data_IF_292221427328
#
_entry.id   IF_292221427328
#
_cell.length_a   1.000
_cell.length_b   1.000
_cell.length_c   1.000
_cell.angle_alpha   90.00
_cell.angle_beta   90.00
_cell.angle_gamma   90.00
#
_symmetry.space_group_name_H-M   'P 1'
#
loop_
_entity.id
_entity.type
_entity.pdbx_description
1 polymer ?
#
# COMPACT_ATOMS: atom_id res chain seq x y z
N UNK A 1 13.33 18.28 10.12
CA UNK A 1 12.60 17.18 9.55
C UNK A 1 12.91 15.97 9.52
N UNK A 2 12.76 14.71 9.66
CA UNK A 2 13.52 13.79 9.15
C UNK A 2 13.17 13.51 7.72
N UNK A 3 14.45 12.95 6.85
CA UNK A 3 14.20 12.42 5.99
C UNK A 3 13.53 10.91 5.93
N UNK A 4 12.50 11.26 5.04
CA UNK A 4 11.53 9.91 4.82
C UNK A 4 12.15 9.09 3.70
N UNK A 5 12.96 7.70 3.82
CA UNK A 5 13.44 7.09 2.94
C UNK A 5 13.36 7.08 1.50
N UNK A 6 11.72 7.19 1.15
CA UNK A 6 11.15 7.35 0.12
C UNK A 6 11.19 8.34 -0.39
N UNK A 7 11.39 9.53 0.22
CA UNK A 7 11.33 10.88 -0.46
C UNK A 7 13.07 11.22 -0.79
N UNK A 8 14.02 9.97 -0.49
CA UNK A 8 15.22 10.17 -0.63
C UNK A 8 15.05 9.38 -1.85
N UNK A 9 14.82 8.34 -2.27
CA UNK A 9 14.75 7.53 -3.37
C UNK A 9 14.14 8.17 -4.72
N UNK A 10 12.72 9.13 -3.89
CA UNK A 10 12.16 9.70 -4.92
C UNK A 10 13.21 10.97 -6.12
N UNK A 11 14.62 11.13 -5.31
CA UNK A 11 15.86 11.87 -5.97
C UNK A 11 16.51 11.25 -7.22
N UNK A 12 16.35 9.66 -7.27
CA UNK A 12 16.87 8.75 -7.84
C UNK A 12 17.03 9.62 -9.46
N UNK A 13 15.86 9.67 -10.10
CA UNK A 13 15.48 10.41 -11.49
C UNK A 13 16.27 11.68 -12.03
N UNK A 14 16.19 12.41 -10.59
CA UNK A 14 16.93 13.98 -10.65
C UNK A 14 18.17 13.32 -10.36
N UNK A 15 18.79 13.04 -10.00
CA UNK A 15 20.42 12.14 -10.23
C UNK A 15 20.32 11.78 -11.58
N UNK A 16 20.10 11.12 -11.71
CA UNK A 16 20.44 10.22 -13.10
C UNK A 16 19.81 11.24 -14.30
N UNK A 17 19.32 12.43 -14.19
CA UNK A 17 19.38 13.46 -15.00
C UNK A 17 19.83 14.81 -15.34
N UNK A 18 21.06 14.15 -14.48
CA UNK A 18 22.50 15.15 -13.68
C UNK A 18 21.88 16.62 -13.04
N UNK A 19 20.73 16.76 -12.66
CA UNK A 19 19.88 17.70 -11.83
C UNK A 19 20.79 18.10 -10.55
N UNK A 20 21.31 16.42 -10.09
CA UNK A 20 21.32 16.38 -8.61
C UNK A 20 22.36 15.52 -8.62
N UNK A 21 23.56 16.39 -7.67
CA UNK A 21 25.53 15.55 -7.91
C UNK A 21 25.06 14.05 -7.30
N UNK A 22 25.98 13.34 -7.96
CA UNK A 22 25.84 11.90 -7.09
C UNK A 22 25.88 11.56 -5.57
N UNK A 23 26.81 12.80 -5.06
CA UNK A 23 27.16 12.12 -3.84
C UNK A 23 26.42 13.11 -2.64
N UNK A 24 25.56 14.11 -3.08
CA UNK A 24 24.82 14.60 -2.63
C UNK A 24 23.40 13.46 -2.36
N UNK A 25 23.24 12.82 -3.90
CA UNK A 25 22.10 12.09 -3.59
C UNK A 25 22.46 10.86 -2.57
N UNK A 26 23.50 10.40 -2.51
CA UNK A 26 24.13 9.39 -1.94
C UNK A 26 24.24 9.92 -0.65
N UNK A 27 24.36 10.75 0.07
CA UNK A 27 24.54 11.61 1.26
C UNK A 27 23.01 11.64 1.98
N UNK A 28 21.90 12.22 0.72
CA UNK A 28 20.13 11.57 1.42
C UNK A 28 20.38 10.52 1.41
N UNK A 29 20.46 8.90 0.41
CA UNK A 29 20.42 8.04 1.04
C UNK A 29 20.84 7.11 2.14
N UNK A 30 21.99 7.61 2.52
CA UNK A 30 22.59 7.40 4.06
C UNK A 30 22.24 7.70 4.96
N UNK A 31 21.52 8.75 4.97
CA UNK A 31 21.01 9.38 5.97
C UNK A 31 19.36 9.35 6.27
N UNK A 32 18.59 8.45 5.08
CA UNK A 32 17.62 8.27 5.15
C UNK A 32 16.75 6.97 5.60
N UNK A 33 18.03 6.11 6.34
CA UNK A 33 17.64 5.24 6.99
C UNK A 33 18.08 5.07 8.57
N UNK A 34 17.70 6.07 9.21
CA UNK A 34 18.00 6.16 10.97
C UNK A 34 17.64 5.15 11.83
N UNK A 35 17.09 3.98 11.30
CA UNK A 35 16.54 3.09 12.43
C UNK A 35 16.46 1.72 11.30
N UNK A 36 16.84 1.07 12.27
CA UNK A 36 16.21 -0.72 11.58
C UNK A 36 14.99 -1.11 11.26
N UNK A 37 14.45 -2.02 10.88
CA UNK A 37 13.19 -2.79 10.75
C UNK A 37 12.81 -1.97 9.41
N UNK A 38 11.00 -2.67 9.76
CA UNK A 38 10.57 -1.60 8.11
C UNK A 38 10.78 -0.03 8.02
N UNK A 39 10.84 0.25 6.66
CA UNK A 39 11.19 1.71 5.88
C UNK A 39 9.56 2.65 7.28
N UNK A 40 9.80 3.90 7.53
CA UNK A 40 9.30 5.39 7.72
C UNK A 40 8.04 5.68 7.22
N UNK A 41 8.34 4.99 6.26
CA UNK A 41 6.81 4.96 4.80
C UNK A 41 5.58 4.05 4.62
N UNK A 42 4.97 4.20 4.84
CA UNK A 42 3.36 2.66 4.14
C UNK A 42 3.83 2.43 3.01
N UNK A 43 5.14 1.71 2.87
CA UNK A 43 5.28 0.52 2.30
C UNK A 43 4.48 -0.57 2.19
N UNK A 44 4.99 -2.12 1.91
CA UNK A 44 4.22 -3.46 1.40
C UNK A 44 4.92 -3.76 2.90
N UNK A 45 5.97 -3.87 3.88
CA UNK A 45 6.15 -4.51 4.74
C UNK A 45 5.58 -3.55 5.95
N UNK A 46 5.11 -2.19 6.14
CA UNK A 46 4.11 -1.47 7.06
C UNK A 46 2.78 -2.18 6.90
N UNK A 47 2.50 -2.22 5.60
CA UNK A 47 0.98 -2.18 5.36
C UNK A 47 0.78 -3.66 5.80
N UNK A 48 1.73 -4.94 5.30
CA UNK A 48 1.89 -5.90 5.88
C UNK A 48 1.99 -6.60 7.66
N UNK A 49 2.34 -5.88 8.28
CA UNK A 49 2.56 -5.66 10.27
C UNK A 49 0.68 -5.43 9.72
N UNK A 50 0.06 -4.04 9.41
CA UNK A 50 -1.06 -3.37 9.93
C UNK A 50 -1.70 -4.53 9.56
N UNK A 51 -1.59 -5.19 8.53
CA UNK A 51 -2.39 -6.52 8.08
C UNK A 51 -2.89 -7.52 8.82
N UNK A 52 -1.42 -7.75 9.77
CA UNK A 52 -1.31 -8.99 10.32
C UNK A 52 -2.07 -8.47 12.13
N UNK A 53 -2.26 -7.13 12.07
CA UNK A 53 -3.58 -7.09 13.45
C UNK A 53 -4.48 -6.55 13.01
N UNK A 54 -4.64 -6.19 11.78
CA UNK A 54 -6.31 -6.25 11.28
C UNK A 54 -7.14 -7.56 11.53
N UNK A 55 -6.05 -8.81 11.06
CA UNK A 55 -6.66 -10.06 10.96
C UNK A 55 -6.59 -10.64 12.34
N UNK A 56 -6.00 -9.99 13.37
CA UNK A 56 -6.23 -10.41 14.52
C UNK A 56 -5.16 -11.39 15.15
N UNK A 57 -4.10 -11.44 14.00
CA UNK A 57 -2.77 -12.29 14.25
C UNK A 57 -1.27 -11.84 14.78
N UNK A 58 -1.63 -10.60 15.19
CA UNK A 58 -0.35 -10.03 16.14
C UNK A 58 -0.92 -9.29 17.61
N UNK A 59 -0.12 -9.64 18.49
CA UNK A 59 -0.40 -8.70 19.90
C UNK A 59 -0.76 -6.70 19.39
N UNK A 60 -1.93 -6.34 20.11
CA UNK A 60 -2.14 -5.15 19.21
C UNK A 60 -0.97 -4.20 19.84
N UNK A 61 -1.04 -2.90 18.95
CA UNK A 61 -0.17 -2.21 18.77
C UNK A 61 1.50 -2.33 17.88
N UNK A 62 1.84 -3.90 17.73
CA UNK A 62 3.12 -4.10 17.25
C UNK A 62 3.39 -3.61 15.90
N UNK A 63 2.16 -3.87 14.82
CA UNK A 63 2.19 -3.16 13.52
C UNK A 63 3.22 -1.97 13.22
N UNK A 64 2.59 -0.82 14.28
CA UNK A 64 3.57 0.49 14.48
C UNK A 64 4.56 1.25 14.70
N UNK A 65 5.11 -0.02 15.51
CA UNK A 65 5.94 0.10 16.83
C UNK A 65 7.35 0.19 16.02
N UNK A 66 8.55 1.19 16.18
CA UNK A 66 9.68 0.92 16.32
C UNK A 66 10.45 -0.33 16.87
N UNK A 67 10.90 -0.66 15.78
CA UNK A 67 12.16 -1.81 15.55
C UNK A 67 13.41 -1.63 16.74
N UNK A 68 13.27 -0.57 17.45
CA UNK A 68 14.53 0.05 18.38
C UNK A 68 13.93 0.13 19.74
N UNK A 69 12.56 0.09 19.68
CA UNK A 69 11.58 0.28 20.73
C UNK A 69 12.12 -0.22 21.99
N UNK A 70 11.96 -0.01 23.39
CA UNK A 70 12.11 -1.28 24.67
C UNK A 70 10.68 -1.53 24.58
N UNK A 71 9.42 -1.09 24.00
CA UNK A 71 8.39 -1.87 24.50
C UNK A 71 8.00 -3.05 23.13
N UNK A 72 9.17 -3.38 21.81
CA UNK A 72 8.82 -4.39 21.32
C UNK A 72 9.53 -5.39 21.69
N UNK A 73 10.78 -4.96 22.71
CA UNK A 73 11.26 -6.55 23.29
C UNK A 73 10.12 -6.96 24.92
N UNK A 74 9.35 -5.74 24.91
CA UNK A 74 8.34 -6.64 26.05
C UNK A 74 7.26 -7.24 25.59
N UNK A 75 6.98 -7.00 24.72
CA UNK A 75 5.90 -7.14 23.56
C UNK A 75 5.99 -8.72 22.84
N UNK A 76 7.36 -8.76 22.37
CA UNK A 76 7.87 -10.05 22.54
C UNK A 76 8.15 -11.18 23.05
N UNK A 77 8.55 -10.55 24.62
CA UNK A 77 8.06 -11.59 25.56
C UNK A 77 6.67 -11.67 25.88
N UNK A 78 5.93 -10.93 26.05
CA UNK A 78 4.21 -11.65 25.96
C UNK A 78 3.61 -12.23 24.72
N UNK A 79 4.17 -12.22 23.93
CA UNK A 79 3.86 -13.21 22.61
C UNK A 79 4.48 -14.57 23.15
N UNK A 80 5.56 -14.66 23.76
CA UNK A 80 6.03 -15.97 24.36
C UNK A 80 4.77 -16.35 25.52
N UNK A 81 4.32 -15.75 26.06
CA UNK A 81 3.79 -16.13 27.09
C UNK A 81 2.06 -16.23 26.54
N UNK A 82 1.86 -15.62 25.45
CA UNK A 82 0.53 -15.72 25.12
C UNK A 82 0.54 -17.10 24.43
N UNK A 83 1.31 -17.34 23.64
CA UNK A 83 1.04 -18.68 22.34
C UNK A 83 1.25 -20.09 23.27
N UNK A 84 1.51 -20.20 24.81
CA UNK A 84 1.15 -20.96 25.86
C UNK A 84 -0.28 -20.84 25.84
N UNK A 85 -0.74 -19.97 26.03
CA UNK A 85 -2.60 -19.52 26.64
C UNK A 85 -3.30 -19.93 25.25
N UNK A 86 -2.80 -19.44 23.93
CA UNK A 86 -3.59 -19.92 22.87
C UNK A 86 -3.65 -21.59 22.68
N UNK A 87 -2.45 -22.39 23.19
CA UNK A 87 -1.95 -23.74 23.12
C UNK A 87 -3.21 -24.61 24.30
N UNK A 88 -3.45 -23.60 25.33
CA UNK A 88 -4.17 -24.44 26.42
C UNK A 88 -5.70 -24.39 26.26
N UNK A 89 -6.23 -22.91 25.48
CA UNK A 89 -7.54 -22.65 25.24
C UNK A 89 -7.93 -23.21 23.56
N UNK A 90 -6.97 -23.74 22.93
CA UNK A 90 -6.86 -24.53 21.88
C UNK A 90 -7.61 -23.32 20.59
N UNK A 91 -6.96 -21.97 20.77
CA UNK A 91 -7.14 -21.21 19.88
C UNK A 91 -6.06 -21.03 18.97
N UNK A 92 -6.48 -21.93 17.25
CA UNK A 92 -5.54 -21.70 16.38
C UNK A 92 -5.82 -20.70 15.66
N UNK A 93 -4.90 -20.63 14.40
CA UNK A 93 -4.69 -19.56 13.34
C UNK A 93 -5.85 -19.63 12.67
N UNK A 94 -6.96 -21.06 12.06
CA UNK A 94 -7.88 -21.10 11.30
C UNK A 94 -9.41 -20.35 12.23
N UNK A 95 -9.11 -20.41 13.54
CA UNK A 95 -10.20 -19.71 14.56
C UNK A 95 -10.38 -18.55 14.64
N UNK A 96 -8.80 -17.40 14.05
CA UNK A 96 -8.80 -16.10 14.17
C UNK A 96 -9.40 -15.98 11.95
N UNK A 97 -8.47 -16.31 11.60
CA UNK A 97 -8.62 -16.07 10.24
C UNK A 97 -9.77 -16.33 9.69
N UNK A 98 -10.53 -15.82 10.33
CA UNK A 98 -12.26 -16.23 9.34
C UNK A 98 -12.40 -15.32 8.18
N UNK A 99 -13.27 -15.30 7.55
CA UNK A 99 -13.68 -14.24 6.45
C UNK A 99 -14.01 -12.91 6.62
N UNK A 100 -14.48 -12.40 7.94
CA UNK A 100 -14.41 -11.32 8.61
C UNK A 100 -13.40 -11.02 9.13
N UNK A 101 -12.51 -11.47 9.60
CA UNK A 101 -11.02 -10.95 9.77
C UNK A 101 -10.43 -10.71 8.61
N UNK A 102 -10.50 -10.87 7.35
CA UNK A 102 -9.85 -11.01 5.98
C UNK A 102 -10.47 -9.55 5.84
N UNK A 103 -12.04 -9.57 5.93
CA UNK A 103 -12.85 -8.29 5.25
C UNK A 103 -12.03 -6.98 6.34
N UNK A 104 -11.95 -7.41 7.30
CA UNK A 104 -11.34 -6.41 7.86
C UNK A 104 -9.88 -5.55 7.63
N UNK A 105 -8.84 -6.57 7.12
CA UNK A 105 -8.04 -6.11 6.34
C UNK A 105 -8.11 -5.65 5.51
N UNK A 106 -8.61 -5.96 4.75
CA UNK A 106 -9.14 -4.99 3.21
C UNK A 106 -9.54 -3.41 3.55
N UNK A 107 -11.02 -3.13 4.73
CA UNK A 107 -11.11 -2.02 4.72
C UNK A 107 -9.92 -1.38 5.29
N UNK A 108 -9.47 -2.28 6.16
CA UNK A 108 -8.24 -1.35 6.95
C UNK A 108 -7.13 -0.54 5.31
N UNK A 109 -6.75 -1.60 4.40
CA UNK A 109 -6.23 -0.90 3.28
C UNK A 109 -6.39 0.24 2.92
N UNK A 110 -7.90 0.38 2.93
CA UNK A 110 -8.70 1.58 1.78
C UNK A 110 -7.84 2.51 3.43
N UNK A 111 -8.49 2.54 4.39
CA UNK A 111 -8.48 3.43 5.20
C UNK A 111 -7.08 4.07 5.51
N UNK A 112 -5.97 3.38 5.10
CA UNK A 112 -4.57 3.80 5.99
C UNK A 112 -3.78 4.26 4.09
N UNK A 113 -4.63 3.57 2.73
CA UNK A 113 -3.72 3.85 1.80
C UNK A 113 -2.49 3.00 1.35
N UNK A 114 -2.82 1.56 2.32
CA UNK A 114 -1.49 0.97 2.16
C UNK A 114 -1.28 0.07 0.92
N UNK A 115 -0.43 -0.66 1.12
CA UNK A 115 0.53 -0.84 -0.43
C UNK A 115 -0.73 -1.85 -1.41
N UNK A 116 -0.63 -1.35 -3.23
CA UNK A 116 -1.40 -2.18 -3.58
C UNK A 116 -1.12 -3.69 -3.81
N UNK A 117 -0.18 -3.78 -3.32
CA UNK A 117 0.31 -5.40 -3.04
C UNK A 117 -0.44 -6.08 -2.14
N UNK A 118 -1.27 -5.84 -1.35
CA UNK A 118 -2.03 -6.53 -0.38
C UNK A 118 -3.17 -6.91 -1.65
N UNK A 119 -4.02 -6.41 -2.45
CA UNK A 119 -4.61 -7.39 -3.59
C UNK A 119 -4.55 -8.46 -3.75
N UNK A 120 -3.13 -8.81 -3.96
CA UNK A 120 -2.35 -10.47 -4.06
C UNK A 120 -2.04 -11.29 -2.84
N UNK A 121 -1.38 -10.52 -1.41
CA UNK A 121 -1.05 -11.14 -0.68
C UNK A 121 -2.31 -11.26 0.61
N UNK A 122 -3.81 -10.18 0.37
CA UNK A 122 -4.78 -10.93 1.17
C UNK A 122 -5.33 -11.97 0.85
N UNK A 123 -5.64 -12.25 -0.52
CA UNK A 123 -6.33 -13.21 -1.46
C UNK A 123 -5.33 -14.81 -1.04
N UNK A 124 -4.10 -14.64 -0.63
CA UNK A 124 -3.00 -15.42 -1.42
C UNK A 124 -2.87 -16.29 0.29
N UNK A 125 -3.18 -14.89 1.51
CA UNK A 125 -3.01 -15.57 3.01
C UNK A 125 -4.64 -16.39 3.14
N UNK A 126 -5.62 -16.13 2.17
CA UNK A 126 -7.13 -16.19 2.43
C UNK A 126 -7.42 -17.47 1.53
N UNK A 127 -6.67 -17.63 0.83
CA UNK A 127 -6.48 -19.34 0.11
C UNK A 127 -5.67 -19.74 1.06
N UNK A 128 -4.57 -19.85 1.64
CA UNK A 128 -3.95 -20.78 2.50
C UNK A 128 -4.66 -20.99 4.23
N UNK A 129 -5.69 -19.98 4.69
CA UNK A 129 -6.41 -20.45 5.21
C UNK A 129 -8.17 -21.16 5.02
N UNK A 130 -7.89 -21.64 3.54
CA UNK A 130 -9.21 -22.13 3.32
C UNK A 130 -10.64 -21.26 2.51
N UNK A 131 -10.08 -20.24 2.10
CA UNK A 131 -11.21 -19.74 1.60
C UNK A 131 -11.23 -18.89 0.12
N UNK A 132 -11.77 -19.68 -0.45
CA UNK A 132 -11.65 -19.58 -2.12
C UNK A 132 -12.87 -18.53 -2.77
N UNK A 133 -12.32 -17.48 -2.24
CA UNK A 133 -13.26 -16.55 -2.64
C UNK A 133 -13.29 -15.20 -3.69
N UNK A 134 -14.05 -14.42 -4.20
CA UNK A 134 -14.11 -13.71 -5.20
C UNK A 134 -13.56 -12.20 -4.05
N UNK A 135 -12.30 -12.62 -3.92
CA UNK A 135 -11.57 -11.82 -3.22
C UNK A 135 -11.90 -9.78 -3.66
N UNK A 136 -11.40 -9.59 -4.86
CA UNK A 136 -11.36 -8.69 -5.72
C UNK A 136 -12.45 -8.02 -5.63
N UNK A 137 -14.08 -8.61 -5.40
CA UNK A 137 -15.25 -7.74 -5.04
C UNK A 137 -15.14 -7.44 -3.56
N UNK A 138 -14.70 -8.05 -2.38
CA UNK A 138 -14.48 -7.69 -1.37
C UNK A 138 -13.79 -5.86 -1.21
N UNK A 139 -12.30 -5.93 -2.05
CA UNK A 139 -11.86 -5.00 -2.19
C UNK A 139 -12.48 -3.64 -3.22
N UNK A 140 -13.21 -3.99 -4.10
CA UNK A 140 -14.26 -3.10 -4.77
C UNK A 140 -15.08 -2.38 -3.81
N UNK A 141 -15.97 -3.59 -2.93
CA UNK A 141 -17.26 -3.37 -1.73
C UNK A 141 -16.10 -1.85 -1.13
N UNK A 142 -15.47 -2.38 -0.33
CA UNK A 142 -14.32 -1.46 0.77
C UNK A 142 -14.02 -0.30 -0.23
N UNK A 143 -13.39 -0.59 -1.30
CA UNK A 143 -13.15 0.93 -1.67
C UNK A 143 -14.41 2.12 -2.19
N UNK A 144 -15.34 1.45 -2.01
CA UNK A 144 -16.74 1.92 -2.35
C UNK A 144 -17.26 2.73 -0.43
N UNK A 145 -16.82 1.94 0.54
CA UNK A 145 -17.62 1.93 1.64
C UNK A 145 -16.44 3.44 2.49
N UNK A 146 -15.18 2.81 2.59
CA UNK A 146 -14.18 3.21 3.47
C UNK A 146 -13.79 4.37 3.11
N UNK A 147 -13.22 5.45 3.71
CA UNK A 147 -12.81 6.88 3.29
C UNK A 147 -11.33 6.60 3.86
N UNK A 148 -10.22 7.47 3.22
CA UNK A 148 -9.44 7.52 3.53
C UNK A 148 -9.17 8.29 4.90
N UNK A 149 -8.47 7.96 5.96
CA UNK A 149 -8.41 8.54 7.50
C UNK A 149 -6.92 8.44 7.95
N UNK A 150 -5.93 7.95 7.24
CA UNK A 150 -4.79 8.70 7.68
C UNK A 150 -3.62 8.94 6.44
N UNK A 151 -3.10 9.37 5.92
CA UNK A 151 -2.47 10.35 4.88
C UNK A 151 -1.10 9.94 5.47
N UNK A 152 -0.50 8.84 4.42
CA UNK A 152 1.12 8.25 5.28
C UNK A 152 1.92 8.61 3.64
N UNK A 153 3.23 8.58 4.23
CA UNK A 153 3.60 8.78 3.36
C UNK A 153 3.93 7.46 2.69
N UNK A 154 4.17 7.62 1.19
CA UNK A 154 4.83 8.49 0.35
C UNK A 154 3.48 9.54 -0.50
N UNK A 155 2.15 8.91 0.10
CA UNK A 155 0.51 9.74 -0.95
C UNK A 155 0.54 10.72 0.14
N UNK A 156 1.11 11.19 1.52
CA UNK A 156 0.77 11.88 2.43
C UNK A 156 2.13 12.30 3.24
N UNK A 157 1.55 13.33 4.33
CA UNK A 157 2.87 13.94 4.93
C UNK A 157 3.45 13.30 5.61
N UNK A 158 2.69 12.65 6.22
CA UNK A 158 3.09 11.42 7.59
C UNK A 158 4.10 10.55 7.97
N UNK A 159 4.99 10.40 8.40
CA UNK A 159 5.20 8.79 8.73
C UNK A 159 5.20 8.16 9.58
N UNK A 160 5.34 6.95 9.50
CA UNK A 160 4.63 5.90 10.40
C UNK A 160 5.07 6.19 12.06
N UNK A 161 6.23 6.62 12.19
CA UNK A 161 6.74 7.06 13.52
C UNK A 161 5.42 8.36 13.81
N UNK A 162 5.34 8.95 13.26
CA UNK A 162 4.16 9.84 13.44
C UNK A 162 2.49 9.58 13.63
N UNK A 163 2.69 8.45 13.14
CA UNK A 163 1.40 7.52 13.11
C UNK A 163 1.34 6.49 14.06
N UNK A 164 2.27 6.26 15.20
CA UNK A 164 2.53 5.69 16.35
C UNK A 164 2.40 6.52 17.40
N UNK A 165 3.06 7.18 17.02
CA UNK A 165 2.95 8.38 18.28
C UNK A 165 1.36 8.88 18.42
N UNK A 166 0.50 8.72 16.93
CA UNK A 166 -0.86 9.82 17.11
C UNK A 166 -1.71 8.39 18.18
N UNK A 167 -1.30 7.28 18.27
CA UNK A 167 -1.87 5.86 18.79
C UNK A 167 -2.22 4.81 17.89
N UNK A 168 -1.05 4.97 17.08
CA UNK A 168 -1.12 3.83 16.20
C UNK A 168 -2.30 2.99 15.72
N UNK A 169 -1.85 1.88 15.55
CA UNK A 169 -2.88 0.68 15.07
C UNK A 169 -4.17 0.69 15.86
N UNK A 170 -4.03 0.91 17.61
CA UNK A 170 -5.11 0.47 17.80
C UNK A 170 -6.05 1.69 18.18
N UNK A 171 -5.53 3.22 17.67
CA UNK A 171 -5.99 4.04 17.55
C UNK A 171 -6.99 4.25 16.14
N UNK A 172 -6.29 3.79 15.19
CA UNK A 172 -6.42 3.94 13.90
C UNK A 172 -7.60 2.43 14.14
N UNK A 173 -7.61 1.26 14.12
CA UNK A 173 -8.64 0.25 14.25
C UNK A 173 -10.05 0.66 15.08
N UNK A 174 -9.74 1.58 16.49
CA UNK A 174 -11.03 2.00 17.17
C UNK A 174 -11.60 2.98 16.12
N UNK A 175 -11.14 4.38 15.43
CA UNK A 175 -11.60 4.81 14.82
C UNK A 175 -12.62 4.31 13.68
N UNK A 176 -11.77 3.19 12.92
CA UNK A 176 -12.67 2.60 12.08
C UNK A 176 -13.81 0.88 12.42
N UNK A 177 -13.75 1.21 13.55
CA UNK A 177 -14.63 0.05 14.62
C UNK A 177 -15.78 -0.20 13.68
N UNK A 178 -16.60 1.21 13.49
CA UNK A 178 -18.08 1.37 12.88
C UNK A 178 -18.02 0.32 11.63
N UNK A 179 -17.17 0.31 10.99
CA UNK A 179 -16.89 -0.59 9.62
C UNK A 179 -16.25 -1.71 9.49
N UNK A 180 -15.89 -2.24 11.05
CA UNK A 180 -15.70 -3.41 11.05
C UNK A 180 -15.96 -4.56 11.53
N UNK A 181 -16.29 -5.77 12.04
CA UNK A 181 -16.43 -7.02 12.62
C UNK A 181 -16.17 -6.77 14.19
N UNK A 182 -16.29 -5.99 14.52
CA UNK A 182 -15.33 -6.24 16.09
C UNK A 182 -15.78 -7.21 16.96
N UNK A 183 -16.45 -8.31 16.47
CA UNK A 183 -15.90 -9.35 16.96
C UNK A 183 -15.38 -10.99 17.00
N UNK A 184 -14.44 -10.39 15.60
CA UNK A 184 -13.51 -11.54 15.32
C UNK A 184 -12.58 -11.94 16.42
N UNK A 185 -11.86 -13.18 16.94
CA UNK A 185 -11.17 -13.29 17.70
C UNK A 185 -10.01 -12.79 17.31
N UNK A 186 -9.02 -12.70 18.40
CA UNK A 186 -7.82 -12.21 17.67
C UNK A 186 -6.38 -13.18 18.67
N UNK A 187 -5.72 -12.86 18.48
CA UNK A 187 -4.34 -13.90 19.20
C UNK A 187 -3.99 -13.25 20.73
N UNK A 188 -5.08 -12.48 21.54
CA UNK A 188 -5.02 -12.05 22.83
C UNK A 188 -6.01 -12.91 23.61
N UNK A 189 -6.79 -14.12 22.27
CA UNK A 189 -7.89 -14.72 23.34
C UNK A 189 -9.05 -13.92 23.16
N UNK A 190 -9.38 -12.18 23.10
CA UNK A 190 -10.62 -11.13 23.00
C UNK A 190 -10.95 -11.14 21.29
N UNK A 191 -11.43 -10.19 21.28
CA UNK A 191 -12.28 -9.89 20.23
C UNK A 191 -11.39 -8.82 19.91
N UNK A 192 -11.28 -7.86 18.61
CA UNK A 192 -10.96 -7.30 18.02
C UNK A 192 -11.67 -5.46 18.96
N UNK A 193 -13.16 -5.72 19.23
CA UNK A 193 -13.31 -4.91 19.60
C UNK A 193 -13.03 -4.69 21.10
N UNK A 194 -12.63 -5.52 22.15
CA UNK A 194 -12.11 -5.59 23.43
C UNK A 194 -10.66 -4.91 23.32
N UNK A 195 -9.83 -5.55 22.22
CA UNK A 195 -8.42 -5.02 22.34
C UNK A 195 -8.27 -3.75 21.74
N UNK A 196 -9.40 -2.99 21.65
CA UNK A 196 -8.99 -1.73 21.14
C UNK A 196 -10.00 -0.49 21.77
N UNK A 197 -10.70 -0.60 22.90
CA UNK A 197 -11.61 -0.42 23.89
C UNK A 197 -11.08 0.99 24.41
N UNK A 198 -9.93 0.35 25.13
CA UNK A 198 -9.04 1.62 26.00
C UNK A 198 -7.70 2.20 24.93
N UNK A 199 -8.14 2.02 23.39
CA UNK A 199 -7.14 2.86 23.12
C UNK A 199 -7.33 4.05 22.65
N UNK A 200 -6.40 5.01 22.60
CA UNK A 200 -6.90 6.55 22.16
C UNK A 200 -5.92 7.37 21.16
N UNK A 201 -6.79 8.45 20.52
CA UNK A 201 -6.23 9.17 19.42
C UNK A 201 -6.11 10.50 20.04
N UNK A 202 -4.00 10.00 20.29
CA UNK A 202 -3.22 12.01 20.60
C UNK A 202 -3.35 12.79 19.84
N UNK A 203 -3.99 12.21 18.13
CA UNK A 203 -3.49 13.46 17.06
C UNK A 203 -4.55 13.19 16.06
N UNK A 204 -5.44 13.95 16.21
CA UNK A 204 -6.26 13.75 14.99
C UNK A 204 -6.63 14.15 13.41
N UNK A 205 -4.79 15.22 13.67
CA UNK A 205 -4.54 15.53 12.04
C UNK A 205 -3.60 13.97 11.41
N UNK A 206 -3.26 12.96 12.36
CA UNK A 206 -2.93 12.33 11.55
C UNK A 206 -3.44 10.51 11.94
N UNK A 207 -4.30 10.78 12.73
CA UNK A 207 -5.46 9.61 12.17
C UNK A 207 -6.94 10.39 12.71
N UNK A 208 -7.32 10.38 11.42
CA UNK A 208 -9.02 10.98 11.17
C UNK A 208 -10.20 10.04 11.59
N UNK A 209 -11.43 10.90 12.34
CA UNK A 209 -12.57 10.28 12.18
C UNK A 209 -13.13 9.49 10.92
N UNK A 210 -14.36 8.65 10.65
CA UNK A 210 -14.88 8.47 10.34
C UNK A 210 -15.98 9.86 9.64
N UNK A 211 -16.29 10.66 10.43
CA UNK A 211 -16.94 11.90 10.24
C UNK A 211 -16.12 13.22 9.82
N UNK A 212 -15.13 13.03 9.79
CA UNK A 212 -13.94 13.77 9.26
C UNK A 212 -12.82 13.52 8.53
N UNK A 213 -13.14 12.58 7.68
CA UNK A 213 -11.53 12.38 7.32
C UNK A 213 -10.91 12.80 6.10
N UNK A 214 -9.44 11.90 5.87
CA UNK A 214 -8.69 13.36 5.29
C UNK A 214 -9.14 13.59 3.75
N UNK A 215 -9.81 12.47 3.26
CA UNK A 215 -10.79 12.40 1.83
C UNK A 215 -11.49 11.44 1.78
N UNK A 216 -13.29 11.89 1.17
CA UNK A 216 -14.20 10.60 1.02
C UNK A 216 -13.80 9.37 0.22
N UNK A 217 -12.76 10.14 -0.80
CA UNK A 217 -12.53 8.44 -1.63
C UNK A 217 -11.34 8.04 -0.46
N UNK A 218 -11.19 6.09 -0.98
CA UNK A 218 -10.59 5.43 -0.56
C UNK A 218 -9.06 5.59 -0.88
N UNK A 219 -8.31 4.87 0.12
CA UNK A 219 -7.07 5.01 0.25
C UNK A 219 -6.37 4.45 -1.21
N UNK A 220 -7.04 3.32 -1.49
CA UNK A 220 -6.93 2.45 -2.81
C UNK A 220 -8.13 2.82 -3.38
N UNK A 221 -8.00 1.99 -4.80
CA UNK A 221 -9.51 2.34 -5.51
C UNK A 221 -9.31 0.90 -6.42
N UNK A 222 -10.38 0.73 -6.77
CA UNK A 222 -10.63 -0.66 -8.10
C UNK A 222 -11.03 -0.09 -9.24
N UNK A 223 -10.19 0.09 -10.17
CA UNK A 223 -10.63 0.71 -11.48
C UNK A 223 -11.14 -0.32 -12.86
N UNK A 224 -12.40 -0.22 -13.33
CA UNK A 224 -12.58 -1.25 -14.38
C UNK A 224 -13.02 0.03 -15.52
N UNK A 225 -12.56 -0.78 -16.90
CA UNK A 225 -12.78 -0.18 -18.06
C UNK A 225 -13.00 -1.21 -19.46
N UNK A 226 -12.31 -0.96 -20.51
CA UNK A 226 -12.48 -1.59 -21.64
C UNK A 226 -11.14 -2.17 -21.84
N UNK A 227 -9.91 -1.57 -21.35
CA UNK A 227 -8.91 -2.01 -20.83
C UNK A 227 -8.54 -3.14 -19.76
N UNK A 228 -9.16 -3.07 -18.47
CA UNK A 228 -9.44 -3.81 -17.56
C UNK A 228 -10.67 -4.36 -17.21
N UNK A 229 -11.37 -4.86 -17.77
CA UNK A 229 -12.87 -5.63 -17.83
C UNK A 229 -12.70 -5.91 -16.51
N UNK A 230 -11.74 -6.90 -15.76
CA UNK A 230 -11.62 -7.69 -14.62
C UNK A 230 -10.89 -6.40 -13.49
N UNK A 231 -10.82 -5.42 -13.61
CA UNK A 231 -10.33 -4.45 -12.71
C UNK A 231 -8.68 -4.12 -12.81
N UNK A 232 -8.55 -3.25 -12.61
CA UNK A 232 -7.22 -2.69 -12.35
C UNK A 232 -6.87 -1.49 -10.85
N UNK A 233 -5.99 -1.63 -10.49
CA UNK A 233 -6.35 -1.04 -9.18
C UNK A 233 -4.80 0.18 -9.14
N UNK A 234 -5.16 1.27 -8.49
CA UNK A 234 -4.88 2.50 -8.35
C UNK A 234 -4.72 2.90 -6.71
N UNK A 235 -4.18 3.75 -6.43
CA UNK A 235 -3.28 4.21 -5.46
C UNK A 235 -3.91 5.90 -5.28
N UNK A 236 -5.31 5.50 -5.03
CA UNK A 236 -6.10 7.28 -4.97
C UNK A 236 -5.60 8.22 -4.40
N UNK A 237 -5.05 7.98 -2.85
CA UNK A 237 -4.45 8.99 -2.16
C UNK A 237 -2.84 9.87 -2.97
N UNK A 238 -2.01 9.14 -3.54
CA UNK A 238 -0.98 9.16 -4.04
C UNK A 238 -1.16 9.97 -5.35
N UNK A 239 -2.46 10.15 -6.16
CA UNK A 239 -2.55 10.67 -7.06
C UNK A 239 -2.81 11.92 -7.11
N UNK A 240 -2.48 12.99 -7.58
CA UNK A 240 -2.61 14.21 -7.89
C UNK A 240 -3.97 14.88 -8.36
N UNK A 241 -4.49 15.53 -7.54
CA UNK A 241 -6.09 15.76 -8.28
C UNK A 241 -5.83 16.40 -9.76
N UNK A 242 -5.32 17.06 -9.90
CA UNK A 242 -5.32 17.23 -11.63
C UNK A 242 -5.05 16.30 -12.65
N UNK A 243 -5.29 15.19 -12.22
CA UNK A 243 -4.95 13.83 -12.56
C UNK A 243 -6.06 12.93 -12.79
N UNK A 244 -6.86 13.53 -11.91
CA UNK A 244 -8.21 12.03 -11.77
C UNK A 244 -8.95 12.35 -12.65
N UNK A 245 -8.91 13.36 -13.77
CA UNK A 245 -9.40 13.09 -15.34
C UNK A 245 -7.91 13.11 -16.21
N UNK A 246 -7.56 12.13 -16.92
CA UNK A 246 -6.40 12.01 -17.63
C UNK A 246 -7.02 11.66 -19.07
N UNK A 247 -6.53 12.04 -19.76
CA UNK A 247 -6.49 12.13 -21.54
C UNK A 247 -5.37 12.09 -22.22
N UNK A 248 -4.52 10.95 -22.81
CA UNK A 248 -3.41 11.16 -23.62
C UNK A 248 -3.01 10.04 -24.75
N UNK A 249 -2.23 10.39 -25.40
CA UNK A 249 -1.75 9.54 -26.42
C UNK A 249 -1.42 8.39 -25.95
N UNK A 250 -0.78 7.08 -26.13
CA UNK A 250 -0.43 6.35 -25.41
C UNK A 250 0.97 5.54 -26.29
N UNK A 251 1.74 4.86 -25.31
CA UNK A 251 2.95 5.40 -25.49
C UNK A 251 3.38 3.72 -25.31
N UNK A 252 3.38 2.72 -25.78
CA UNK A 252 3.24 1.24 -25.43
C UNK A 252 5.01 0.68 -25.62
N UNK A 253 5.06 -0.19 -24.54
CA UNK A 253 6.37 -0.76 -24.51
C UNK A 253 5.97 -2.21 -23.37
N UNK A 254 6.77 -3.37 -24.56
CA UNK A 254 6.79 -4.39 -24.47
C UNK A 254 7.62 -5.05 -23.05
N UNK A 255 8.56 -4.42 -22.36
CA UNK A 255 9.04 -4.15 -20.97
C UNK A 255 9.43 -3.37 -20.73
N UNK A 256 9.89 -3.04 -18.98
CA UNK A 256 10.16 -2.32 -18.47
C UNK A 256 11.32 -1.47 -18.72
N UNK A 257 12.35 -2.95 -19.56
CA UNK A 257 13.78 -1.96 -19.93
C UNK A 257 13.41 -1.10 -21.35
N UNK A 258 12.35 -1.40 -22.35
CA UNK A 258 12.34 -0.28 -23.29
C UNK A 258 11.68 0.63 -22.82
N UNK A 259 10.77 0.86 -22.41
CA UNK A 259 10.00 2.11 -21.55
C UNK A 259 11.09 2.88 -20.96
N UNK A 260 12.26 2.22 -19.77
CA UNK A 260 13.01 2.94 -19.62
C UNK A 260 14.10 4.08 -20.25
N UNK A 261 14.63 2.93 -21.36
CA UNK A 261 15.55 3.57 -22.15
C UNK A 261 14.79 4.55 -22.97
N UNK A 262 13.41 4.32 -23.14
CA UNK A 262 12.86 5.74 -24.43
C UNK A 262 12.88 7.08 -23.11
N UNK A 263 12.49 6.74 -21.74
CA UNK A 263 12.55 7.58 -21.01
C UNK A 263 13.72 8.48 -20.90
N UNK A 264 14.88 7.77 -20.55
CA UNK A 264 16.13 8.06 -20.65
C UNK A 264 16.59 8.90 -22.01
N UNK A 265 15.72 8.59 -23.00
CA UNK A 265 16.27 9.46 -24.54
C UNK A 265 15.70 10.22 -24.42
N UNK A 266 14.63 10.63 -23.54
CA UNK A 266 13.44 11.67 -23.92
C UNK A 266 12.26 11.66 -24.88
N UNK A 267 12.12 10.39 -25.45
CA UNK A 267 11.01 9.61 -26.31
C UNK A 267 9.26 10.30 -25.65
N UNK A 268 9.66 10.24 -24.41
CA UNK A 268 8.34 10.50 -23.58
C UNK A 268 8.15 11.79 -23.07
N UNK A 269 6.62 12.16 -23.25
CA UNK A 269 6.20 13.48 -23.37
C UNK A 269 5.32 14.05 -22.56
N UNK A 270 5.40 15.17 -22.00
CA UNK A 270 4.09 15.51 -21.18
C UNK A 270 2.44 15.27 -21.73
N UNK A 271 1.74 14.73 -20.61
CA UNK A 271 0.48 14.32 -21.58
C UNK A 271 0.48 12.45 -21.73
N UNK A 272 1.14 11.61 -22.21
CA UNK A 272 1.72 10.74 -22.78
C UNK A 272 1.28 9.77 -21.60
N UNK A 273 0.13 8.40 -22.22
CA UNK A 273 -0.11 7.78 -21.32
C UNK A 273 0.44 6.65 -21.37
N UNK A 274 1.62 6.32 -20.55
CA UNK A 274 2.74 5.07 -21.12
C UNK A 274 2.14 3.74 -20.54
N UNK A 275 2.71 2.77 -21.26
CA UNK A 275 1.59 1.88 -21.60
C UNK A 275 2.88 0.60 -21.12
N UNK A 276 3.24 0.06 -20.38
CA UNK A 276 4.26 -1.14 -20.13
C UNK A 276 3.29 -2.63 -19.68
N UNK A 277 3.59 -3.37 -20.91
CA UNK A 277 2.55 -4.97 -20.79
C UNK A 277 3.40 -5.93 -20.94
N UNK A 278 3.14 -7.01 -20.37
CA UNK A 278 3.29 -8.27 -20.08
C UNK A 278 4.50 -8.46 -18.74
N UNK A 279 3.73 -7.95 -18.00
CA UNK A 279 4.69 -7.45 -16.75
C UNK A 279 4.25 -8.21 -15.65
N UNK A 280 3.14 -8.45 -15.75
CA UNK A 280 2.04 -9.59 -14.78
C UNK A 280 3.06 -10.55 -14.85
N UNK A 281 2.11 -11.61 -13.52
CA UNK A 281 2.69 -12.99 -13.48
C UNK A 281 2.47 -14.03 -14.49
N UNK A 282 1.68 -14.02 -15.33
CA UNK A 282 2.18 -14.80 -16.39
C UNK A 282 3.23 -14.52 -17.97
N UNK A 283 3.30 -12.94 -17.82
CA UNK A 283 4.14 -12.52 -18.44
C UNK A 283 5.72 -12.46 -17.77
N UNK A 284 6.16 -11.58 -16.90
CA UNK A 284 7.72 -11.53 -16.84
C UNK A 284 7.74 -11.62 -15.09
N UNK A 285 7.08 -12.58 -14.20
CA UNK A 285 6.44 -12.91 -13.15
C UNK A 285 6.26 -12.07 -12.33
N UNK A 286 5.66 -11.37 -12.74
CA UNK A 286 4.75 -10.02 -12.01
C UNK A 286 5.92 -8.81 -11.86
N UNK A 287 6.92 -8.63 -12.74
CA UNK A 287 7.45 -7.60 -12.13
C UNK A 287 7.20 -6.14 -11.87
N UNK A 288 7.37 -5.07 -11.10
CA UNK A 288 7.17 -4.01 -10.88
C UNK A 288 7.60 -3.09 -11.92
N UNK A 289 6.11 -2.04 -11.82
CA UNK A 289 6.91 -1.11 -12.48
C UNK A 289 7.57 0.40 -11.80
N UNK A 290 7.49 -0.09 -10.45
CA UNK A 290 8.14 0.94 -9.42
C UNK A 290 9.42 1.53 -9.94
N UNK A 291 10.29 1.08 -10.13
CA UNK A 291 11.25 2.12 -11.15
C UNK A 291 11.31 2.82 -11.64
N UNK A 292 9.85 2.44 -13.18
CA UNK A 292 10.06 2.94 -14.09
C UNK A 292 9.92 4.75 -13.52
N UNK A 293 8.42 4.07 -12.45
CA UNK A 293 7.79 5.39 -11.76
C UNK A 293 8.81 6.10 -10.94
N UNK A 294 9.76 5.77 -10.19
CA UNK A 294 11.23 6.39 -9.58
C UNK A 294 11.68 7.25 -10.09
N UNK A 295 11.96 7.23 -11.67
CA UNK A 295 13.16 7.72 -12.41
C UNK A 295 11.91 9.07 -13.60
N UNK A 296 10.79 8.16 -13.63
CA UNK A 296 9.84 9.54 -13.94
C UNK A 296 9.38 10.69 -13.07
N UNK A 297 9.25 10.47 -11.81
CA UNK A 297 9.07 11.18 -10.71
C UNK A 297 10.57 12.34 -10.50
N UNK A 298 11.50 11.53 -11.09
CA UNK A 298 12.65 13.01 -11.02
C UNK A 298 12.47 13.80 -12.29
N UNK A 299 11.57 13.73 -13.29
CA UNK A 299 11.53 14.56 -14.06
C UNK A 299 10.15 15.50 -13.91
N UNK A 300 9.57 16.10 -13.32
CA UNK A 300 8.69 16.88 -12.67
C UNK A 300 7.42 17.00 -13.49
N UNK A 301 8.35 17.48 -14.95
CA UNK A 301 6.39 17.79 -15.91
C UNK A 301 6.55 16.67 -16.75
N UNK A 302 7.23 15.33 -16.45
CA UNK A 302 5.98 14.51 -17.03
C UNK A 302 5.29 13.78 -16.07
N UNK A 303 6.45 13.82 -14.41
CA UNK A 303 5.63 13.26 -13.40
C UNK A 303 4.25 13.47 -13.26
N UNK A 304 4.19 15.16 -13.09
CA UNK A 304 2.77 15.78 -12.99
C UNK A 304 1.78 15.43 -14.14
N UNK A 305 2.02 14.87 -15.45
CA UNK A 305 1.25 15.37 -16.67
C UNK A 305 1.38 13.82 -17.40
N UNK A 306 1.56 12.92 -17.04
CA UNK A 306 1.70 11.61 -17.42
C UNK A 306 0.78 10.40 -16.56
N UNK A 307 0.89 9.23 -17.39
CA UNK A 307 -0.23 8.12 -16.84
C UNK A 307 0.43 6.94 -16.98
N UNK A 308 1.22 5.98 -16.13
CA UNK A 308 1.31 4.68 -16.11
C UNK A 308 0.39 3.96 -15.75
N UNK A 309 0.52 2.61 -17.03
CA UNK A 309 -0.57 1.68 -16.97
C UNK A 309 0.36 0.62 -17.15
N UNK A 310 -0.34 -0.56 -16.39
CA UNK A 310 0.17 -1.86 -16.57
C UNK A 310 -0.50 -2.96 -16.33
N UNK A 311 -0.08 -4.07 -16.42
CA UNK A 311 -0.39 -5.40 -15.76
C UNK A 311 0.09 -6.10 -15.11
N UNK A 312 1.66 -5.34 -14.77
CA UNK A 312 2.66 -5.53 -13.39
C UNK A 312 1.97 -4.68 -12.29
N UNK A 313 2.63 -4.62 -11.05
CA UNK A 313 2.43 -4.19 -9.91
C UNK A 313 3.38 -3.24 -9.84
N UNK A 314 3.02 -2.50 -9.05
CA UNK A 314 3.81 -1.38 -8.42
C UNK A 314 4.07 -1.28 -6.80
N UNK A 315 4.86 -1.01 -6.42
CA UNK A 315 5.46 -1.32 -4.48
C UNK A 315 4.67 -0.05 -3.83
N UNK A 316 4.19 -0.40 -2.70
CA UNK A 316 3.38 0.58 -1.30
C UNK A 316 3.93 1.76 -1.77
N UNK A 317 5.53 2.31 -2.08
CA UNK A 317 6.72 3.49 -2.40
C UNK A 317 5.40 4.29 -3.60
N UNK A 318 4.65 3.86 -4.34
CA UNK A 318 4.22 4.31 -5.26
C UNK A 318 3.28 5.45 -5.04
N UNK A 319 3.85 6.65 -6.28
CA UNK A 319 2.48 7.71 -6.30
C UNK A 319 2.65 8.21 -7.63
N UNK A 320 1.72 9.43 -8.19
CA UNK A 320 1.50 9.70 -9.35
C UNK A 320 0.39 9.21 -9.62
N UNK A 321 -0.13 9.32 -11.05
CA UNK A 321 -1.48 8.49 -11.67
C UNK A 321 -0.50 7.16 -12.46
N UNK A 322 -0.72 6.50 -11.34
CA UNK A 322 0.02 5.09 -11.73
C UNK A 322 -1.30 3.81 -11.53
N UNK A 323 -1.56 3.05 -12.70
CA UNK A 323 -2.51 2.04 -12.43
C UNK A 323 -1.75 0.58 -12.91
N UNK A 324 -1.73 -0.29 -12.09
CA UNK A 324 -1.30 -1.70 -12.37
C UNK A 324 -2.32 -2.45 -11.86
N UNK A 325 -1.95 -4.04 -11.94
CA UNK A 325 -2.58 -5.09 -11.75
C UNK A 325 -4.04 -4.81 -12.85
N UNK A 326 -3.68 -4.26 -14.28
CA UNK A 326 -4.21 -3.96 -15.51
C UNK A 326 -5.04 -5.65 -15.14
N UNK A 327 -6.35 -6.43 -15.45
CA UNK A 327 -6.49 -7.54 -15.61
C UNK A 327 -8.12 -7.22 -16.94
N UNK A 328 -7.93 -8.65 -17.60
CA UNK A 328 -6.47 -10.13 -18.16
C UNK A 328 -5.30 -8.99 -17.94
N UNK A 329 -4.44 -9.82 -18.06
CA UNK A 329 -2.82 -9.46 -18.43
C UNK A 329 -2.86 -9.66 -19.85
N UNK A 330 -1.47 -8.70 -20.48
CA UNK A 330 -1.27 -8.99 -21.83
C UNK A 330 -0.98 -10.55 -21.91
N UNK A 331 -0.13 -11.37 -21.16
CA UNK A 331 0.08 -12.84 -21.62
C UNK A 331 -0.72 -13.29 -21.90
N UNK A 332 -2.15 -12.94 -21.26
CA UNK A 332 -3.40 -13.84 -20.91
C UNK A 332 -4.27 -13.42 -22.66
N UNK A 333 -3.50 -12.78 -23.55
CA UNK A 333 -4.42 -12.11 -24.25
C UNK A 333 -5.33 -11.55 -24.17
N UNK A 334 -5.37 -10.51 -22.61
CA UNK A 334 -6.11 -9.38 -22.35
C UNK A 334 -5.79 -8.00 -23.44
N UNK A 335 -7.31 -7.11 -22.79
CA UNK A 335 -7.09 -5.89 -24.63
C UNK A 335 -5.82 -4.95 -23.96
N UNK A 336 -5.02 -4.90 -23.10
CA UNK A 336 -3.66 -4.40 -22.84
C UNK A 336 -2.48 -4.70 -24.31
N UNK A 337 -2.90 -5.68 -24.78
CA UNK A 337 -2.30 -6.79 -25.39
C UNK A 337 -2.09 -5.77 -26.73
N UNK A 338 -3.37 -5.11 -26.94
CA UNK A 338 -3.87 -4.95 -28.22
C UNK A 338 -3.32 -3.09 -28.70
N UNK A 339 -3.42 -2.72 -27.25
CA UNK A 339 -3.26 -0.84 -27.38
C UNK A 339 -1.93 -0.73 -28.59
N UNK A 340 -1.87 -0.02 -29.52
CA UNK A 340 -0.78 0.81 -30.55
C UNK A 340 -0.55 1.80 -29.89
#
# INVERSE_FOLDING_TARGET
>A
KEVVHIHAQDKVGTAQAGKMDMDEYNGLISNSWGICGACTSMTTANSMCMVAEALGMTLPGNSSMSAVSSQIRLLSYQAGKQIMNLVKENITARKIMTVDAIKNAIKLDMAVAASSNLILHIPAIAHEAGYDLPWWKYFDEASNEIPLLSHLAPGGPNSIKEFDLAGGMRAMLKELLPRLNGDCLTVTGHTLRENVEDAENYNHDVIRSLDNPVMTEPGIGVLYGNLAPEGAIIKIAAVPHGLWRFKGNARVFDSLHDGLDALRAGQIHPGDAIILRYMGLKGRFGTTAFTFQEELKGLPELYNSCAIITDGRFSGGTSGLSVGYTSPEAALGGPLALVK
#
